data_IF_996491606369
#
_entry.id   IF_996491606369
#
_cell.length_a   1.000
_cell.length_b   1.000
_cell.length_c   1.000
_cell.angle_alpha   90.00
_cell.angle_beta   90.00
_cell.angle_gamma   90.00
#
_symmetry.space_group_name_H-M   'P 1'
#
loop_
_entity.id
_entity.type
_entity.pdbx_description
1 polymer ?
#
# COMPACT_ATOMS: atom_id res chain seq x y z
N UNK A 1 61.11 -30.29 4.96
CA UNK A 1 61.24 -28.78 4.30
C UNK A 1 60.67 -27.68 5.56
N UNK A 2 61.55 -27.08 5.77
CA UNK A 2 61.13 -26.26 7.03
C UNK A 2 60.58 -24.70 6.43
N UNK A 3 59.43 -24.38 7.34
CA UNK A 3 58.84 -23.24 7.48
C UNK A 3 59.47 -22.34 8.11
N UNK A 4 60.67 -21.07 7.72
CA UNK A 4 61.14 -19.89 8.34
C UNK A 4 60.27 -19.01 9.10
N UNK A 5 60.49 -19.13 10.25
CA UNK A 5 60.45 -18.46 11.56
C UNK A 5 60.75 -16.99 11.78
N UNK A 6 59.78 -15.62 12.01
CA UNK A 6 60.18 -14.83 13.11
C UNK A 6 58.95 -14.39 13.55
N UNK A 7 58.76 -14.25 15.22
CA UNK A 7 59.29 -13.38 16.13
C UNK A 7 59.05 -12.06 16.07
N UNK A 8 58.92 -11.25 16.77
CA UNK A 8 58.43 -11.27 18.58
C UNK A 8 57.72 -9.67 18.75
N UNK A 9 57.48 -9.52 20.40
CA UNK A 9 57.41 -8.93 20.83
C UNK A 9 56.44 -7.07 21.09
N UNK A 10 55.32 -6.33 22.03
CA UNK A 10 55.62 -6.45 22.95
C UNK A 10 54.33 -5.44 23.60
N UNK A 11 53.66 -5.92 24.55
CA UNK A 11 53.33 -4.71 25.55
C UNK A 11 52.27 -4.08 25.40
N UNK A 12 51.51 -4.05 26.14
CA UNK A 12 50.49 -2.85 26.12
C UNK A 12 49.18 -3.08 27.02
N UNK A 13 49.60 -2.93 28.64
CA UNK A 13 48.40 -2.81 29.84
C UNK A 13 47.57 -1.43 29.85
N UNK A 14 45.86 -1.93 30.33
CA UNK A 14 45.71 -1.07 31.06
C UNK A 14 44.80 -1.56 31.99
N UNK A 15 44.71 -2.07 33.03
CA UNK A 15 43.39 -2.03 34.10
C UNK A 15 42.82 -0.85 34.41
N UNK A 16 41.69 -0.56 34.60
CA UNK A 16 41.20 -0.16 35.67
C UNK A 16 39.79 -0.95 36.14
N UNK A 17 39.71 -1.65 37.34
CA UNK A 17 39.20 -2.33 38.09
C UNK A 17 38.47 -0.95 39.36
N UNK A 18 36.81 -0.23 39.15
CA UNK A 18 36.34 0.25 40.59
C UNK A 18 34.93 0.20 40.26
N UNK A 19 35.03 -0.56 41.59
CA UNK A 19 33.46 -0.82 42.58
C UNK A 19 33.07 0.08 42.99
N UNK A 20 31.63 -0.25 43.00
CA UNK A 20 30.73 0.51 44.50
C UNK A 20 29.42 0.47 44.60
N UNK A 21 29.02 -0.36 45.32
CA UNK A 21 27.51 -0.37 45.93
C UNK A 21 27.36 0.37 47.14
N UNK A 22 26.28 0.89 47.12
CA UNK A 22 25.60 1.45 47.99
C UNK A 22 23.99 1.67 47.92
N UNK A 23 23.56 1.55 49.18
CA UNK A 23 22.28 1.55 49.25
C UNK A 23 21.30 2.88 49.36
N UNK A 24 19.96 2.90 48.99
CA UNK A 24 19.13 4.03 49.95
C UNK A 24 18.21 3.66 49.66
N UNK A 25 17.47 2.75 50.91
CA UNK A 25 15.94 2.66 51.24
C UNK A 25 15.81 3.71 51.78
N UNK A 26 14.57 4.47 50.84
CA UNK A 26 14.56 5.98 51.99
C UNK A 26 13.29 5.64 51.72
N UNK A 27 13.07 5.29 53.64
CA UNK A 27 11.68 5.33 54.46
C UNK A 27 11.23 6.78 54.58
N UNK A 28 10.19 7.33 54.22
CA UNK A 28 9.29 7.86 54.79
C UNK A 28 8.97 9.34 54.67
N UNK A 29 8.13 9.78 54.03
CA UNK A 29 7.13 10.83 54.08
C UNK A 29 5.89 10.78 53.49
N UNK A 30 5.00 10.54 54.61
CA UNK A 30 3.43 10.52 53.82
C UNK A 30 3.24 12.21 54.10
N UNK A 31 3.27 12.59 53.25
CA UNK A 31 2.51 14.40 53.06
C UNK A 31 1.27 14.79 53.27
N UNK A 32 0.74 14.90 54.07
CA UNK A 32 -0.80 14.85 54.46
C UNK A 32 -1.82 16.21 53.44
N UNK A 33 -0.94 16.82 52.74
CA UNK A 33 -1.40 17.60 51.77
C UNK A 33 -1.75 16.95 50.62
N UNK A 34 -2.21 16.24 50.63
CA UNK A 34 -3.45 15.62 49.44
C UNK A 34 -4.78 16.58 49.62
N UNK A 35 -4.34 17.65 48.76
CA UNK A 35 -5.66 18.66 47.57
C UNK A 35 -4.98 19.24 46.60
N UNK A 36 -5.56 18.28 45.47
CA UNK A 36 -6.07 19.24 44.44
C UNK A 36 -4.48 19.66 43.49
N UNK A 37 -4.02 18.05 43.21
CA UNK A 37 -3.11 18.17 41.55
C UNK A 37 -2.73 16.99 41.08
N UNK A 38 -4.15 16.01 40.86
CA UNK A 38 -3.76 14.72 39.78
C UNK A 38 -5.09 14.99 39.51
N UNK A 39 -5.53 15.57 38.43
CA UNK A 39 -6.44 15.33 37.22
C UNK A 39 -5.52 15.07 35.78
N UNK A 40 -4.10 15.36 35.87
CA UNK A 40 -3.70 15.65 34.37
C UNK A 40 -2.20 13.72 34.07
N UNK A 41 -2.24 13.39 34.77
CA UNK A 41 -1.87 11.94 34.63
C UNK A 41 -2.70 11.15 33.88
N UNK A 42 -3.11 11.83 32.82
CA UNK A 42 -3.67 10.63 31.52
C UNK A 42 -2.46 10.30 31.05
N UNK A 43 -1.87 8.58 30.97
CA UNK A 43 -0.66 8.46 31.01
C UNK A 43 -0.85 8.43 29.16
N UNK A 44 0.95 8.69 28.88
CA UNK A 44 1.47 9.52 27.40
C UNK A 44 1.51 8.02 26.69
N UNK A 45 0.88 6.49 27.03
CA UNK A 45 0.76 5.69 26.31
C UNK A 45 -0.25 5.54 24.81
N UNK A 46 -0.32 6.83 24.47
CA UNK A 46 -1.72 6.62 22.64
C UNK A 46 -0.57 6.98 22.08
N UNK A 47 0.46 7.18 21.88
CA UNK A 47 1.12 7.48 20.76
C UNK A 47 1.53 6.35 19.61
N UNK A 48 1.32 5.32 19.84
CA UNK A 48 1.84 3.82 19.26
C UNK A 48 0.00 3.42 18.60
N UNK A 49 -0.93 4.07 18.91
CA UNK A 49 -2.56 3.07 18.18
C UNK A 49 -3.13 4.10 16.83
N UNK A 50 -2.31 4.66 16.13
CA UNK A 50 -2.30 4.77 15.23
C UNK A 50 -1.19 5.34 13.90
N UNK A 51 -1.75 4.95 12.84
CA UNK A 51 -0.58 4.77 11.60
C UNK A 51 -1.04 5.83 10.47
N UNK A 52 -0.13 6.23 9.98
CA UNK A 52 -0.18 7.26 8.79
C UNK A 52 -0.24 6.46 7.55
N UNK A 53 -1.28 6.52 6.66
CA UNK A 53 -1.62 5.44 5.57
C UNK A 53 -1.30 7.00 4.73
N UNK A 54 -1.23 6.53 3.30
CA UNK A 54 -0.85 7.02 2.29
C UNK A 54 -2.35 6.42 1.67
N UNK A 55 -3.16 8.21 0.77
CA UNK A 55 -4.43 7.49 0.00
C UNK A 55 -4.47 8.48 -1.10
N UNK A 56 -4.45 7.71 -2.08
CA UNK A 56 -5.24 8.49 -3.23
C UNK A 56 -5.93 10.14 -3.18
N UNK A 57 -5.28 10.57 -3.59
CA UNK A 57 -6.18 12.05 -4.25
C UNK A 57 -7.12 12.21 -4.89
N UNK A 58 -7.84 13.01 -5.29
CA UNK A 58 -8.84 13.63 -6.20
C UNK A 58 -7.67 13.20 -7.52
N UNK A 59 -6.90 14.60 -7.21
CA UNK A 59 -5.96 14.95 -8.36
C UNK A 59 -5.18 13.81 -8.96
N UNK A 60 -4.44 13.06 -8.24
CA UNK A 60 -4.40 11.60 -8.54
C UNK A 60 -5.15 10.69 -9.39
N UNK A 61 -6.55 10.58 -8.97
CA UNK A 61 -6.96 9.65 -9.24
C UNK A 61 -7.82 10.36 -10.62
N UNK A 62 -7.56 11.48 -11.20
CA UNK A 62 -7.54 12.43 -12.42
C UNK A 62 -6.57 12.43 -13.10
N UNK A 63 -5.39 12.35 -12.85
CA UNK A 63 -4.29 12.12 -13.75
C UNK A 63 -4.16 10.91 -14.42
N UNK A 64 -4.41 9.66 -13.61
CA UNK A 64 -4.39 8.00 -13.51
C UNK A 64 -5.57 7.85 -14.65
N UNK A 65 -7.09 8.38 -14.71
CA UNK A 65 -8.02 8.36 -15.61
C UNK A 65 -7.90 9.03 -16.92
N UNK A 66 -6.89 10.55 -16.82
CA UNK A 66 -6.60 11.36 -18.14
C UNK A 66 -5.66 10.20 -18.65
N UNK A 67 -4.58 9.55 -18.33
CA UNK A 67 -3.55 8.80 -18.89
C UNK A 67 -4.22 7.13 -19.68
N UNK A 68 -5.09 6.37 -18.60
CA UNK A 68 -6.10 5.79 -18.79
C UNK A 68 -6.71 6.02 -20.49
N UNK A 69 -7.03 7.09 -20.35
CA UNK A 69 -8.38 7.34 -21.53
C UNK A 69 -7.71 8.26 -23.14
N UNK A 70 -6.68 8.84 -22.32
CA UNK A 70 -5.60 8.93 -23.95
C UNK A 70 -4.87 7.51 -24.51
N UNK A 71 -4.42 6.64 -23.54
CA UNK A 71 -4.27 5.45 -24.22
C UNK A 71 -5.39 4.78 -24.70
N UNK A 72 -6.50 4.45 -24.43
CA UNK A 72 -7.78 4.28 -24.96
C UNK A 72 -8.19 4.76 -26.13
N UNK A 73 -8.30 6.36 -26.28
CA UNK A 73 -8.16 7.21 -27.51
C UNK A 73 -7.84 7.10 -28.42
N UNK A 74 -5.65 6.55 -28.26
CA UNK A 74 -5.20 6.60 -29.20
C UNK A 74 -5.12 5.17 -29.83
N UNK A 75 -6.10 4.12 -29.18
CA UNK A 75 -6.25 2.77 -29.92
C UNK A 75 -7.79 2.83 -30.03
N UNK A 76 -8.53 3.68 -30.10
CA UNK A 76 -10.16 3.71 -30.91
C UNK A 76 -10.74 2.46 -29.78
N UNK A 77 -10.17 2.04 -28.34
CA UNK A 77 -10.78 1.38 -28.10
C UNK A 77 -11.95 2.18 -27.18
N UNK A 78 -13.33 1.50 -27.56
CA UNK A 78 -14.49 2.10 -25.65
C UNK A 78 -13.50 1.38 -24.54
N UNK A 79 -13.90 2.32 -23.31
CA UNK A 79 -13.42 1.65 -22.60
C UNK A 79 -14.28 2.44 -21.19
N UNK A 80 -15.03 1.42 -20.07
CA UNK A 80 -15.23 1.85 -18.57
C UNK A 80 -13.98 2.23 -17.76
N UNK A 81 -13.92 3.27 -17.28
CA UNK A 81 -12.30 3.26 -16.58
C UNK A 81 -12.41 3.86 -15.02
N UNK A 82 -12.70 3.22 -13.95
CA UNK A 82 -12.41 3.09 -12.37
C UNK A 82 -11.62 3.66 -11.65
N UNK A 83 -11.09 4.53 -11.01
CA UNK A 83 -10.20 4.57 -10.01
C UNK A 83 -11.04 4.71 -8.58
N UNK A 84 -10.38 3.98 -7.86
CA UNK A 84 -10.79 3.84 -6.61
C UNK A 84 -10.00 3.47 -5.64
N UNK A 85 -10.42 4.43 -4.54
CA UNK A 85 -9.32 4.81 -3.28
C UNK A 85 -9.33 2.89 -2.42
N UNK A 86 -8.12 3.12 -1.20
CA UNK A 86 -7.63 1.75 -0.95
C UNK A 86 -8.71 0.87 -0.20
N UNK A 87 -9.80 1.47 0.02
CA UNK A 87 -10.78 1.13 0.84
C UNK A 87 -11.40 0.04 -0.77
N UNK A 88 -11.55 0.33 -1.47
CA UNK A 88 -12.37 0.07 -2.94
C UNK A 88 -13.57 0.77 -3.21
N UNK A 89 -13.49 1.95 -2.89
CA UNK A 89 -15.01 3.43 -2.92
C UNK A 89 -14.32 3.64 -4.37
N UNK A 90 -15.14 3.93 -4.80
CA UNK A 90 -15.02 5.26 -6.42
C UNK A 90 -14.40 6.40 -6.00
N UNK A 91 -13.69 6.94 -6.07
CA UNK A 91 -13.12 8.56 -6.41
C UNK A 91 -13.44 8.84 -8.22
N UNK A 92 -13.13 8.41 -9.15
CA UNK A 92 -13.50 9.07 -10.15
C UNK A 92 -13.83 8.08 -11.64
N UNK A 93 -14.49 8.24 -12.36
CA UNK A 93 -14.81 7.03 -13.65
C UNK A 93 -15.23 7.72 -14.47
N UNK A 94 -14.44 7.20 -15.71
CA UNK A 94 -15.52 7.59 -16.94
C UNK A 94 -15.44 6.20 -17.89
N UNK A 95 -16.27 6.85 -18.86
CA UNK A 95 -17.07 5.86 -19.44
C UNK A 95 -16.90 6.66 -20.95
N UNK A 96 -15.79 5.99 -21.55
CA UNK A 96 -15.95 6.43 -23.15
C UNK A 96 -16.79 5.95 -24.28
N UNK A 97 -16.93 6.04 -25.25
CA UNK A 97 -17.79 5.41 -26.59
C UNK A 97 -18.08 4.58 -26.99
N UNK A 98 -18.51 3.43 -28.02
CA UNK A 98 -18.28 1.77 -27.95
C UNK A 98 -17.60 1.26 -26.92
N UNK A 99 -18.19 1.66 -25.34
CA UNK A 99 -18.03 0.38 -24.24
C UNK A 99 -19.70 0.41 -24.36
N UNK A 100 -19.86 -1.24 -23.39
CA UNK A 100 -21.01 -2.18 -23.20
C UNK A 100 -21.64 -1.66 -22.16
N UNK A 101 -22.94 -1.39 -21.52
CA UNK A 101 -23.28 -1.02 -20.37
C UNK A 101 -23.15 -1.34 -19.57
N UNK A 102 -22.70 -2.98 -19.14
CA UNK A 102 -22.43 -3.41 -18.07
C UNK A 102 -20.90 -2.48 -17.77
N UNK A 103 -19.90 -2.28 -18.74
CA UNK A 103 -18.56 -2.29 -18.17
C UNK A 103 -18.28 -1.17 -17.12
N UNK A 104 -19.75 -0.46 -17.41
CA UNK A 104 -19.52 0.63 -15.64
C UNK A 104 -19.30 -0.34 -14.49
N UNK A 105 -20.12 -0.93 -14.90
CA UNK A 105 -19.94 -1.99 -12.85
C UNK A 105 -19.03 -2.82 -12.81
N UNK A 106 -18.34 -3.61 -14.21
CA UNK A 106 -17.27 -4.38 -14.40
C UNK A 106 -16.36 -3.90 -14.06
N UNK A 107 -15.87 -2.64 -14.55
CA UNK A 107 -14.58 -1.89 -14.44
C UNK A 107 -14.53 -1.23 -12.80
N UNK A 108 -15.64 -0.93 -11.55
CA UNK A 108 -15.82 -0.63 -10.39
C UNK A 108 -15.26 -1.91 -9.94
N UNK A 109 -15.85 -3.22 -9.79
CA UNK A 109 -15.72 -4.55 -9.64
C UNK A 109 -14.34 -4.86 -9.59
N UNK A 110 -13.71 -4.53 -11.03
CA UNK A 110 -12.29 -5.09 -11.49
C UNK A 110 -11.33 -3.87 -10.25
N UNK A 111 -11.76 -3.01 -10.43
CA UNK A 111 -10.65 -1.82 -9.51
C UNK A 111 -10.18 -1.96 -8.22
N UNK A 112 -11.83 -2.64 -7.50
CA UNK A 112 -12.34 -2.44 -6.39
C UNK A 112 -11.52 -4.14 -5.59
N UNK A 113 -11.58 -4.59 -6.85
CA UNK A 113 -11.12 -6.29 -6.44
C UNK A 113 -9.73 -5.85 -6.32
N UNK A 114 -8.51 -5.20 -7.25
CA UNK A 114 -7.40 -5.13 -7.02
C UNK A 114 -6.85 -4.06 -5.89
N UNK A 115 -7.95 -3.17 -5.37
CA UNK A 115 -7.53 -2.06 -4.13
C UNK A 115 -7.74 -3.33 -3.24
N UNK A 116 -8.47 -3.99 -2.42
CA UNK A 116 -8.98 -4.80 -1.71
C UNK A 116 -7.80 -6.04 -1.61
N UNK A 117 -7.37 -6.67 -2.65
CA UNK A 117 -7.14 -7.75 -2.68
C UNK A 117 -5.51 -7.89 -2.91
N UNK A 118 -5.10 -6.24 -3.04
CA UNK A 118 -3.79 -5.49 -3.13
C UNK A 118 -2.58 -6.32 -4.39
N UNK A 119 -3.53 -7.04 -5.61
CA UNK A 119 -3.16 -7.76 -6.50
C UNK A 119 -3.61 -7.42 -7.78
N UNK A 120 -3.11 -7.73 -8.74
CA UNK A 120 -3.72 -7.23 -9.98
C UNK A 120 -5.21 -8.29 -9.93
N UNK A 121 -6.34 -8.15 -10.71
CA UNK A 121 -6.88 -8.66 -11.17
C UNK A 121 -6.98 -10.61 -12.07
N UNK A 122 -6.25 -10.42 -12.48
CA UNK A 122 -5.26 -11.16 -13.89
C UNK A 122 -5.30 -12.70 -12.99
N UNK A 123 -4.57 -12.15 -11.87
CA UNK A 123 -3.85 -13.49 -10.35
C UNK A 123 -4.91 -14.01 -10.62
N UNK A 124 -6.40 -13.58 -10.32
CA UNK A 124 -7.72 -14.22 -9.77
C UNK A 124 -8.34 -15.12 -10.78
N UNK A 125 -8.13 -14.52 -12.38
CA UNK A 125 -8.76 -14.99 -13.45
C UNK A 125 -7.78 -16.22 -13.60
N UNK A 126 -6.48 -15.86 -13.63
CA UNK A 126 -5.16 -17.21 -13.34
C UNK A 126 -5.15 -18.44 -12.55
N UNK A 127 -5.85 -17.64 -11.37
CA UNK A 127 -6.03 -19.18 -10.85
C UNK A 127 -7.50 -19.48 -10.85
N UNK A 128 -8.59 -19.38 -10.95
CA UNK A 128 -10.24 -19.60 -11.58
C UNK A 128 -9.72 -20.66 -12.83
N UNK A 129 -9.15 -20.20 -13.79
CA UNK A 129 -8.90 -21.11 -15.15
C UNK A 129 -7.79 -22.12 -14.42
N UNK A 130 -6.97 -21.90 -13.86
CA UNK A 130 -6.31 -23.15 -13.17
C UNK A 130 -6.90 -24.17 -12.13
N UNK A 131 -8.11 -24.29 -11.73
CA UNK A 131 -8.87 -24.56 -11.34
C UNK A 131 -9.50 -24.40 -9.48
N UNK A 132 -8.97 -23.28 -9.27
CA UNK A 132 -9.74 -22.49 -7.93
C UNK A 132 -11.09 -21.95 -8.37
N UNK A 133 -12.17 -22.51 -8.77
CA UNK A 133 -13.71 -22.40 -9.15
C UNK A 133 -14.31 -21.37 -8.26
N UNK A 134 -13.77 -22.49 -6.77
CA UNK A 134 -14.61 -21.36 -5.69
C UNK A 134 -13.60 -20.05 -5.49
N UNK A 135 -13.34 -19.45 -5.88
CA UNK A 135 -12.97 -18.24 -5.74
C UNK A 135 -13.97 -17.35 -6.88
N UNK A 136 -15.13 -17.81 -7.74
CA UNK A 136 -15.82 -16.76 -8.22
C UNK A 136 -16.44 -17.04 -6.99
N UNK A 137 -17.09 -17.63 -6.21
CA UNK A 137 -18.36 -17.24 -5.16
C UNK A 137 -18.10 -16.24 -4.11
N UNK A 138 -16.68 -15.76 -4.00
CA UNK A 138 -16.49 -14.80 -2.94
C UNK A 138 -17.00 -13.56 -3.52
N UNK A 139 -17.88 -13.14 -2.82
CA UNK A 139 -18.58 -11.73 -2.63
C UNK A 139 -18.01 -10.88 -2.77
N UNK A 140 -18.87 -9.86 -3.74
CA UNK A 140 -18.06 -8.53 -4.39
C UNK A 140 -16.61 -8.46 -4.80
N UNK A 141 -15.96 -9.56 -5.39
CA UNK A 141 -14.67 -9.92 -6.21
C UNK A 141 -14.96 -9.57 -7.94
N UNK A 142 -14.40 -9.58 -8.66
CA UNK A 142 -14.71 -9.27 -10.40
C UNK A 142 -13.28 -9.60 -10.54
N UNK A 143 -13.30 -11.02 -10.56
CA UNK A 143 -11.31 -11.79 -11.36
C UNK A 143 -11.49 -11.76 -12.77
N UNK A 144 -11.57 -10.47 -13.27
CA UNK A 144 -11.50 -10.59 -14.67
C UNK A 144 -10.27 -9.68 -14.69
N UNK A 145 -9.41 -10.09 -15.63
CA UNK A 145 -8.30 -8.91 -16.03
C UNK A 145 -8.80 -7.26 -16.37
N UNK A 146 -7.84 -6.88 -15.83
CA UNK A 146 -7.93 -5.21 -16.27
C UNK A 146 -7.94 -3.95 -15.64
N UNK A 147 -7.51 -5.20 -13.70
CA UNK A 147 -8.02 -4.12 -12.26
C UNK A 147 -6.37 -4.16 -12.08
N UNK A 148 -5.90 -3.49 -11.65
CA UNK A 148 -4.67 -2.79 -11.33
C UNK A 148 -4.22 -2.01 -10.31
N UNK A 149 -3.43 -2.48 -8.80
CA UNK A 149 -3.44 -1.63 -8.00
C UNK A 149 -2.36 -0.58 -8.12
N UNK A 150 -2.84 0.81 -7.27
CA UNK A 150 -2.15 1.57 -7.88
C UNK A 150 -1.08 1.97 -6.59
N UNK A 151 0.37 1.69 -6.51
CA UNK A 151 1.32 1.44 -5.54
C UNK A 151 2.25 2.85 -5.08
N UNK A 152 2.39 3.11 -4.11
CA UNK A 152 3.13 3.86 -3.59
C UNK A 152 3.98 3.77 -2.07
N UNK A 153 5.42 4.07 -2.28
CA UNK A 153 6.31 3.56 -1.06
C UNK A 153 5.59 1.89 -0.48
N UNK A 154 5.33 1.05 -1.36
CA UNK A 154 5.08 -0.05 -1.34
C UNK A 154 4.20 -0.38 -0.65
N UNK A 155 3.20 0.63 -0.37
CA UNK A 155 1.48 0.01 -0.16
C UNK A 155 0.63 0.47 -1.26
N UNK A 156 -0.37 -0.47 -1.43
CA UNK A 156 -1.67 0.51 -2.05
C UNK A 156 -2.49 1.59 -1.57
N UNK A 157 -2.29 2.51 -2.44
CA UNK A 157 -3.18 3.70 -2.60
C UNK A 157 -4.22 3.40 -2.97
N UNK A 158 -4.65 2.99 -3.64
CA UNK A 158 -6.12 2.78 -4.16
C UNK A 158 -5.60 2.01 -5.43
N UNK A 159 -7.00 2.05 -6.51
CA UNK A 159 -6.85 0.98 -7.69
C UNK A 159 -7.64 1.45 -9.30
N UNK A 160 -6.87 1.06 -10.22
CA UNK A 160 -8.05 1.22 -11.73
C UNK A 160 -8.34 0.03 -12.03
N UNK A 161 -9.39 0.24 -12.55
CA UNK A 161 -10.18 -0.91 -13.46
C UNK A 161 -10.85 -0.57 -14.42
N UNK A 162 -10.52 -1.47 -15.78
CA UNK A 162 -10.97 -0.98 -17.20
C UNK A 162 -11.26 -2.03 -17.13
N UNK A 163 -12.85 -1.59 -18.13
CA UNK A 163 -13.34 -2.94 -19.05
C UNK A 163 -13.68 -2.35 -20.32
N UNK A 164 -14.04 -3.39 -21.29
CA UNK A 164 -14.69 -3.20 -22.35
C UNK A 164 -13.84 -2.62 -23.91
N UNK A 165 -12.43 -2.81 -23.96
CA UNK A 165 -11.91 -2.44 -24.66
C UNK A 165 -11.47 -3.65 -25.60
N UNK A 166 -11.32 -3.50 -26.60
CA UNK A 166 -11.15 -4.97 -27.60
C UNK A 166 -10.76 -6.19 -27.22
N UNK A 167 -9.75 -6.39 -26.03
CA UNK A 167 -9.49 -7.46 -25.71
C UNK A 167 -9.50 -7.26 -23.49
N UNK A 168 -9.37 -8.40 -23.25
CA UNK A 168 -9.06 -7.62 -21.75
C UNK A 168 -6.94 -7.68 -21.48
N UNK A 169 -6.47 -7.89 -22.12
CA UNK A 169 -4.98 -7.56 -22.30
C UNK A 169 -4.93 -6.02 -23.18
N UNK A 170 -6.03 -5.59 -23.12
CA UNK A 170 -6.18 -4.41 -23.58
C UNK A 170 -6.47 -3.50 -22.84
N UNK A 171 -7.52 -3.85 -21.78
CA UNK A 171 -8.22 -3.38 -20.32
C UNK A 171 -6.73 -2.92 -19.65
N UNK A 172 -6.23 -3.93 -19.41
CA UNK A 172 -4.91 -4.37 -18.33
C UNK A 172 -3.64 -3.34 -19.19
N UNK A 173 -3.40 -3.13 -20.27
CA UNK A 173 -2.10 -2.16 -20.66
C UNK A 173 -3.45 -0.63 -20.55
N UNK A 174 -4.39 -0.73 -20.43
CA UNK A 174 -4.88 0.50 -20.24
C UNK A 174 -4.58 1.12 -18.91
N UNK A 175 -5.18 0.22 -18.05
CA UNK A 175 -5.28 -0.17 -16.25
C UNK A 175 -3.65 0.50 -16.07
N UNK A 176 -2.36 -0.30 -15.91
CA UNK A 176 -1.24 0.04 -16.29
C UNK A 176 -0.41 1.20 -16.53
N UNK A 177 -1.05 2.08 -17.73
CA UNK A 177 -0.57 3.20 -18.17
C UNK A 177 -1.52 4.48 -17.51
N UNK A 178 -2.74 4.23 -16.54
CA UNK A 178 -3.06 5.09 -15.76
C UNK A 178 -2.76 4.62 -14.31
N UNK A 179 -1.88 3.56 -14.00
CA UNK A 179 -1.47 3.28 -12.81
C UNK A 179 -0.32 3.91 -12.95
N UNK A 180 0.51 3.94 -13.74
CA UNK A 180 2.22 4.45 -14.24
C UNK A 180 2.00 6.38 -13.83
N UNK A 181 0.75 6.56 -14.05
CA UNK A 181 0.79 8.26 -13.87
C UNK A 181 0.89 8.84 -12.79
N UNK A 182 0.52 7.97 -11.77
CA UNK A 182 0.98 8.62 -10.45
C UNK A 182 1.71 7.64 -9.53
N UNK A 183 2.26 6.40 -9.85
CA UNK A 183 2.93 5.93 -9.66
C UNK A 183 4.67 6.77 -9.48
N UNK A 184 4.60 7.86 -10.43
CA UNK A 184 6.04 8.79 -10.50
C UNK A 184 6.13 9.96 -9.49
N UNK A 185 7.18 9.89 -8.82
CA UNK A 185 7.09 10.77 -7.60
C UNK A 185 6.42 11.96 -8.02
N UNK A 186 5.63 12.94 -7.50
CA UNK A 186 5.00 14.40 -7.96
C UNK A 186 6.45 15.37 -8.00
N UNK A 187 6.56 15.56 -8.93
CA UNK A 187 7.68 16.80 -9.44
C UNK A 187 6.54 18.72 -8.82
N UNK A 188 7.07 18.49 -7.35
CA UNK A 188 6.54 19.43 -6.49
C UNK A 188 7.34 21.04 -6.89
#
# INVERSE_FOLDING_TARGET
MKPSTFASLTAGSIIVLVAANWAAFGAGSRDPRATHSDCCAVGADHAESFRVAHTLTLEGAERALAAATALAGARNAGAAIAVVDDGGYLIAFHRLEGTFAAGAEVSIGKARTAAIFRKPTKAFEDAINGGRVALASVSQMTPLQGGVPIMHDGHVIGAIGVSGAHSQIEDEEIALAGAAAVSSPLAK
#
